data_IF_647366622848
#
_entry.id   IF_647366622848
#
_cell.length_a   1.000
_cell.length_b   1.000
_cell.length_c   1.000
_cell.angle_alpha   90.00
_cell.angle_beta   90.00
_cell.angle_gamma   90.00
#
_symmetry.space_group_name_H-M   'P 1'
#
loop_
_entity.id
_entity.type
_entity.pdbx_description
1 polymer ?
#
# COMPACT_ATOMS: atom_id res chain seq x y z
N UNK A 1 -7.74 -15.17 -13.87
CA UNK A 1 -8.24 -14.40 -13.16
C UNK A 1 -8.38 -14.13 -11.64
N UNK A 2 -7.92 -13.57 -10.66
CA UNK A 2 -7.49 -13.82 -9.56
C UNK A 2 -8.31 -12.56 -8.60
N UNK A 3 -9.56 -13.31 -7.80
CA UNK A 3 -10.53 -12.37 -7.38
C UNK A 3 -9.70 -11.79 -5.82
N UNK A 4 -9.26 -10.70 -5.72
CA UNK A 4 -8.61 -10.56 -4.21
C UNK A 4 -9.86 -9.38 -3.19
N UNK A 5 -9.80 -9.07 -2.42
CA UNK A 5 -11.20 -8.45 -1.69
C UNK A 5 -11.74 -7.72 -2.22
N UNK A 6 -10.91 -6.31 -2.91
CA UNK A 6 -10.98 -5.25 -3.37
C UNK A 6 -11.54 -5.22 -4.62
N UNK A 7 -10.60 -6.00 -4.97
CA UNK A 7 -9.79 -5.89 -6.77
C UNK A 7 -10.17 -7.14 -7.24
N UNK A 8 -9.96 -7.15 -9.18
CA UNK A 8 -9.86 -8.45 -9.59
C UNK A 8 -8.85 -7.90 -10.18
N UNK A 9 -7.98 -9.00 -10.63
CA UNK A 9 -6.65 -8.63 -11.26
C UNK A 9 -6.97 -10.20 -12.43
N UNK A 10 -7.07 -9.72 -14.10
CA UNK A 10 -6.53 -10.21 -15.37
C UNK A 10 -5.15 -9.90 -16.08
N UNK A 11 -4.89 -11.03 -16.63
CA UNK A 11 -4.23 -11.09 -17.22
C UNK A 11 -4.31 -10.32 -18.90
N UNK A 12 -3.57 -9.47 -19.40
CA UNK A 12 -3.79 -9.01 -20.38
C UNK A 12 -2.62 -9.63 -21.66
N UNK A 13 -1.30 -9.42 -21.39
CA UNK A 13 -0.35 -10.02 -21.98
C UNK A 13 0.37 -10.78 -20.92
N UNK A 14 1.83 -11.66 -21.34
CA UNK A 14 2.78 -12.01 -20.15
C UNK A 14 3.31 -10.60 -19.48
N UNK A 15 3.39 -9.46 -20.24
CA UNK A 15 4.15 -8.37 -19.60
C UNK A 15 3.26 -6.96 -19.29
N UNK A 16 1.61 -7.43 -19.12
CA UNK A 16 0.67 -6.49 -18.52
C UNK A 16 -0.76 -7.46 -17.81
N UNK A 17 -0.72 -7.13 -16.97
CA UNK A 17 -2.40 -6.51 -16.06
C UNK A 17 -2.99 -5.67 -15.70
N UNK A 18 -4.21 -6.39 -15.99
CA UNK A 18 -5.71 -5.12 -15.82
C UNK A 18 -6.41 -5.34 -14.34
N UNK A 19 -5.90 -4.40 -13.82
CA UNK A 19 -6.65 -4.41 -12.03
C UNK A 19 -8.18 -3.72 -11.46
N UNK A 20 -8.84 -4.07 -12.20
CA UNK A 20 -10.48 -3.80 -11.74
C UNK A 20 -10.46 -3.57 -10.14
N UNK A 21 -11.06 -2.11 -10.23
CA UNK A 21 -11.40 -1.47 -8.87
C UNK A 21 -12.76 -1.98 -8.36
N UNK A 22 -12.68 -2.89 -7.55
CA UNK A 22 -14.79 -3.13 -7.12
C UNK A 22 -15.20 -2.38 -6.22
N UNK A 23 -16.51 -1.57 -6.44
CA UNK A 23 -17.23 -1.22 -4.89
C UNK A 23 -17.36 -2.20 -3.46
N UNK A 24 -17.06 -3.13 -3.82
CA UNK A 24 -17.22 -4.08 -2.17
C UNK A 24 -15.70 -3.82 -1.05
N UNK A 25 -16.24 -2.95 -0.21
CA UNK A 25 -15.77 -2.95 1.21
C UNK A 25 -14.76 -4.08 1.79
N UNK A 26 -13.72 -4.42 2.72
CA UNK A 26 -13.72 -4.89 3.68
C UNK A 26 -13.32 -4.25 4.65
N UNK A 27 -13.66 -5.43 5.97
CA UNK A 27 -13.19 -4.73 7.59
C UNK A 27 -12.55 -5.74 8.56
N UNK A 28 -11.53 -5.63 9.36
CA UNK A 28 -10.59 -5.90 9.93
C UNK A 28 -10.88 -7.70 9.17
N UNK A 29 -10.46 -7.72 8.15
CA UNK A 29 -10.43 -8.70 6.54
C UNK A 29 -11.29 -9.52 6.33
N UNK A 30 -12.76 -8.74 6.52
CA UNK A 30 -14.19 -9.66 6.27
C UNK A 30 -14.53 -8.71 5.04
N UNK A 31 -15.19 -9.32 4.23
CA UNK A 31 -15.67 -8.38 3.10
C UNK A 31 -17.55 -8.11 3.60
N UNK A 32 -17.79 -6.95 3.60
CA UNK A 32 -18.91 -6.50 4.08
C UNK A 32 -20.10 -6.70 2.85
N UNK A 33 -21.54 -7.46 3.15
CA UNK A 33 -21.98 -7.89 2.14
C UNK A 33 -22.67 -6.41 1.50
N UNK A 34 -21.99 -5.57 1.48
CA UNK A 34 -22.66 -4.60 0.60
C UNK A 34 -21.46 -3.47 -0.20
N UNK A 35 -22.44 -2.89 -0.93
CA UNK A 35 -21.31 -2.05 -1.86
C UNK A 35 -21.03 -0.96 -1.84
N UNK A 36 -19.95 0.41 -2.12
CA UNK A 36 -20.27 1.41 -1.63
C UNK A 36 -20.37 2.16 -3.43
N UNK A 37 -21.76 2.69 -3.64
CA UNK A 37 -21.54 3.25 -5.00
C UNK A 37 -20.60 4.16 -5.53
N UNK A 38 -19.60 3.65 -6.60
CA UNK A 38 -18.51 4.58 -6.88
C UNK A 38 -17.63 4.35 -6.07
N UNK A 39 -17.05 3.60 -5.47
CA UNK A 39 -16.10 3.01 -4.90
C UNK A 39 -14.73 3.00 -5.66
N UNK A 40 -14.84 1.89 -6.39
CA UNK A 40 -13.69 1.59 -7.37
C UNK A 40 -13.56 2.22 -8.25
N UNK A 41 -14.09 3.20 -8.74
CA UNK A 41 -14.00 4.57 -9.64
C UNK A 41 -13.05 5.34 -8.63
N UNK A 42 -13.88 5.93 -7.74
CA UNK A 42 -12.89 6.86 -6.80
C UNK A 42 -11.38 6.30 -6.58
N UNK A 43 -10.93 5.01 -6.20
CA UNK A 43 -9.95 4.25 -5.79
C UNK A 43 -8.70 4.45 -7.12
N UNK A 44 -9.76 3.99 -8.29
CA UNK A 44 -8.94 3.85 -9.42
C UNK A 44 -8.42 4.94 -9.72
N UNK A 45 -8.62 6.14 -9.66
CA UNK A 45 -8.61 7.86 -10.23
C UNK A 45 -7.86 8.26 -9.16
N UNK A 46 -8.22 8.15 -7.65
CA UNK A 46 -7.23 8.85 -6.99
C UNK A 46 -5.53 8.28 -7.12
N UNK A 47 -5.32 6.73 -7.63
CA UNK A 47 -4.51 6.00 -8.26
C UNK A 47 -3.60 6.45 -9.03
N UNK A 48 -4.47 6.21 -9.98
CA UNK A 48 -4.14 7.39 -11.52
C UNK A 48 -3.04 8.54 -11.02
N UNK A 49 -3.87 9.89 -10.15
CA UNK A 49 -3.29 10.72 -10.04
C UNK A 49 -1.88 10.78 -9.15
N UNK A 50 -2.24 9.84 -8.56
CA UNK A 50 -0.63 9.65 -7.12
C UNK A 50 -0.12 9.01 -8.01
N UNK A 51 0.12 8.43 -9.15
CA UNK A 51 1.29 7.17 -10.18
C UNK A 51 1.44 8.80 -10.91
N UNK A 52 0.75 9.70 -11.60
CA UNK A 52 1.27 10.56 -12.24
C UNK A 52 2.37 11.67 -11.66
N UNK A 53 1.82 11.45 -10.51
CA UNK A 53 2.62 12.85 -9.60
C UNK A 53 3.92 11.91 -9.11
N UNK A 54 3.89 10.54 -9.40
CA UNK A 54 5.25 9.91 -8.85
C UNK A 54 5.99 9.58 -10.18
N UNK A 55 5.72 9.67 -11.43
CA UNK A 55 6.28 9.56 -12.68
C UNK A 55 6.79 11.20 -12.93
N UNK A 56 6.26 12.06 -12.56
CA UNK A 56 6.37 13.68 -13.15
C UNK A 56 7.89 13.87 -11.91
N UNK A 57 7.77 13.46 -10.67
CA UNK A 57 8.62 13.11 -10.00
C UNK A 57 9.90 12.36 -10.22
N UNK A 58 10.00 11.34 -11.80
CA UNK A 58 11.03 10.70 -11.46
C UNK A 58 10.84 9.33 -11.38
N UNK A 59 10.09 8.49 -10.41
CA UNK A 59 10.03 7.80 -9.90
C UNK A 59 9.09 6.58 -11.04
N UNK A 60 9.46 5.45 -10.67
CA UNK A 60 9.48 4.48 -11.84
C UNK A 60 8.13 4.03 -11.34
N UNK A 61 6.99 3.47 -11.81
CA UNK A 61 6.02 2.97 -11.02
C UNK A 61 5.39 1.50 -12.39
N UNK A 62 4.68 0.69 -11.73
CA UNK A 62 4.40 -0.09 -12.71
C UNK A 62 2.75 0.53 -13.49
N UNK A 63 2.36 1.65 -13.49
CA UNK A 63 1.26 2.32 -13.89
C UNK A 63 1.66 2.51 -15.55
N UNK A 64 0.43 2.22 -16.51
CA UNK A 64 0.54 2.07 -17.66
C UNK A 64 -0.56 2.86 -18.25
N UNK A 65 -1.93 2.72 -18.10
CA UNK A 65 -3.09 3.59 -18.32
C UNK A 65 -4.28 3.23 -17.94
N UNK A 66 -5.11 4.32 -17.57
CA UNK A 66 -6.71 3.94 -17.10
C UNK A 66 -7.34 3.82 -18.23
N UNK A 67 -7.86 2.04 -18.84
CA UNK A 67 -8.65 2.07 -19.81
C UNK A 67 -10.49 2.48 -19.76
N UNK A 68 -10.83 2.71 -18.11
CA UNK A 68 -11.89 2.42 -18.11
C UNK A 68 -12.03 3.64 -16.66
N UNK A 69 -12.99 3.93 -16.03
CA UNK A 69 -12.79 5.05 -14.73
C UNK A 69 -12.46 3.87 -13.23
N UNK A 70 -13.02 2.40 -13.50
CA UNK A 70 -12.68 1.80 -12.32
C UNK A 70 -11.39 0.71 -12.92
N UNK A 71 -10.66 0.79 -13.59
CA UNK A 71 -9.71 -0.63 -14.51
C UNK A 71 -8.69 0.53 -14.85
N UNK A 72 -7.47 -0.04 -14.77
CA UNK A 72 -6.03 0.75 -14.56
C UNK A 72 -5.23 -0.79 -15.30
N UNK A 73 -4.58 -0.24 -16.40
CA UNK A 73 -3.90 -1.48 -16.61
C UNK A 73 -2.27 -1.37 -16.23
N UNK A 74 -1.54 -1.88 -15.73
CA UNK A 74 -0.21 -2.24 -15.03
C UNK A 74 0.58 -3.28 -15.84
N UNK A 75 2.23 -2.74 -15.98
CA UNK A 75 3.38 -3.60 -15.86
C UNK A 75 3.12 -5.07 -15.19
N UNK A 76 3.02 -5.75 -15.25
CA UNK A 76 2.77 -7.55 -14.40
C UNK A 76 4.47 -7.12 -13.79
N UNK A 77 4.27 -7.68 -12.77
CA UNK A 77 5.23 -8.02 -11.57
C UNK A 77 5.17 -9.45 -10.87
N UNK A 78 6.51 -10.05 -10.82
CA UNK A 78 6.68 -11.43 -10.40
C UNK A 78 6.01 -11.12 -8.93
N UNK A 79 5.44 -11.98 -8.55
CA UNK A 79 5.25 -12.42 -6.96
C UNK A 79 6.18 -13.79 -6.75
N UNK A 80 7.01 -13.63 -6.12
CA UNK A 80 8.03 -14.73 -6.03
C UNK A 80 7.58 -15.45 -4.19
N UNK A 81 6.85 -16.29 -4.07
CA UNK A 81 6.36 -16.31 -2.70
C UNK A 81 7.56 -17.01 -1.72
N UNK A 82 8.40 -18.09 -2.29
CA UNK A 82 9.64 -19.07 -1.77
C UNK A 82 11.00 -17.45 -1.92
N UNK A 83 10.73 -16.88 -0.74
CA UNK A 83 11.91 -15.90 -0.75
C UNK A 83 13.22 -16.68 -0.63
N UNK A 84 13.60 -17.66 -0.27
CA UNK A 84 14.79 -18.02 -1.21
C UNK A 84 15.44 -18.36 -1.91
N UNK A 85 14.40 -17.99 -3.21
CA UNK A 85 14.68 -17.65 -4.57
C UNK A 85 14.91 -16.25 -4.96
N UNK A 86 14.88 -15.38 -4.14
CA UNK A 86 15.05 -13.98 -4.44
C UNK A 86 16.68 -13.96 -4.30
N UNK A 87 17.41 -13.40 -5.29
CA UNK A 87 19.05 -13.22 -5.03
C UNK A 87 19.52 -12.02 -5.77
N UNK A 88 20.46 -11.68 -6.17
CA UNK A 88 21.24 -10.28 -6.53
C UNK A 88 20.35 -10.17 -8.23
N UNK A 89 20.33 -11.24 -8.70
CA UNK A 89 19.50 -11.45 -10.03
C UNK A 89 18.25 -11.20 -10.40
N UNK A 90 17.63 -11.64 -9.41
CA UNK A 90 16.50 -11.49 -9.24
C UNK A 90 15.33 -9.89 -9.89
N UNK A 91 14.69 -9.71 -11.52
CA UNK A 91 14.41 -8.52 -11.45
C UNK A 91 12.89 -8.44 -11.15
N UNK A 92 12.39 -7.56 -11.53
CA UNK A 92 10.64 -7.27 -11.69
C UNK A 92 9.77 -7.70 -10.63
N UNK A 93 10.46 -8.01 -9.79
CA UNK A 93 9.24 -8.78 -8.12
C UNK A 93 9.05 -7.74 -7.64
N UNK A 94 7.80 -8.27 -6.46
CA UNK A 94 7.30 -7.56 -5.60
C UNK A 94 7.91 -8.50 -4.61
N UNK A 95 8.85 -7.00 -4.07
CA UNK A 95 9.40 -7.34 -2.21
C UNK A 95 8.27 -7.26 -1.77
N UNK A 96 8.32 -8.43 -0.79
CA UNK A 96 7.34 -8.04 0.32
C UNK A 96 7.36 -7.77 1.17
N UNK A 97 7.63 -6.70 1.01
CA UNK A 97 7.59 -5.50 2.27
C UNK A 97 6.58 -4.45 2.00
N UNK A 98 5.62 -3.93 3.59
CA UNK A 98 4.64 -3.12 3.00
C UNK A 98 6.10 -2.02 3.85
N UNK A 99 5.67 -0.61 2.76
CA UNK A 99 6.79 0.53 3.04
C UNK A 99 5.71 1.47 3.77
N UNK A 100 5.82 2.22 4.98
CA UNK A 100 5.24 2.68 5.92
C UNK A 100 5.69 4.13 5.96
N UNK A 101 5.26 5.68 5.69
CA UNK A 101 5.50 6.41 5.72
C UNK A 101 4.35 7.26 7.01
N UNK A 102 4.75 7.77 8.00
CA UNK A 102 3.83 8.27 9.32
C UNK A 102 4.33 9.68 9.31
N UNK A 103 3.28 10.75 8.93
CA UNK A 103 3.31 12.12 9.73
C UNK A 103 2.45 12.11 11.25
N UNK A 104 2.12 11.41 11.49
CA UNK A 104 1.14 11.83 12.60
C UNK A 104 1.30 10.07 13.88
N UNK A 105 0.97 10.50 14.66
CA UNK A 105 1.03 9.70 15.98
C UNK A 105 -0.37 9.02 15.86
N UNK A 106 -0.34 7.77 14.82
CA UNK A 106 -1.81 7.08 14.82
C UNK A 106 -1.89 5.95 14.83
N UNK A 107 -3.05 4.97 14.83
CA UNK A 107 -3.26 3.84 14.59
C UNK A 107 -1.73 2.86 15.31
N UNK A 108 -1.57 1.92 14.95
CA UNK A 108 -0.44 0.65 15.18
C UNK A 108 0.93 1.25 15.72
N UNK A 109 1.30 2.80 15.36
CA UNK A 109 2.33 3.23 16.05
C UNK A 109 1.93 4.17 17.23
N UNK A 110 0.76 4.52 17.43
CA UNK A 110 0.46 5.20 18.85
C UNK A 110 -0.11 3.98 20.21
N UNK A 111 -0.43 3.11 19.48
CA UNK A 111 -0.78 1.58 20.18
C UNK A 111 0.59 0.80 20.92
N UNK A 112 2.01 1.22 19.97
CA UNK A 112 3.07 0.60 20.45
C UNK A 112 3.35 2.07 21.26
N UNK A 113 3.58 3.24 21.33
CA UNK A 113 3.70 4.60 21.80
C UNK A 113 2.98 4.32 23.27
N UNK A 114 1.65 3.65 23.41
CA UNK A 114 0.95 3.63 24.32
C UNK A 114 1.88 2.23 24.97
N UNK A 115 2.17 1.12 24.67
CA UNK A 115 2.72 0.00 25.40
C UNK A 115 4.38 -0.02 25.66
N UNK A 116 4.40 1.77 25.73
CA UNK A 116 6.26 1.92 26.03
C UNK A 116 7.34 0.97 24.93
N UNK A 117 6.68 0.61 23.98
CA UNK A 117 7.45 -0.08 22.84
C UNK A 117 8.44 0.84 21.57
N UNK A 118 7.95 2.11 21.89
CA UNK A 118 8.15 3.21 21.21
C UNK A 118 8.48 4.57 21.49
N UNK A 119 9.46 5.01 22.09
CA UNK A 119 9.73 6.13 23.26
C UNK A 119 9.58 7.56 22.23
N UNK A 120 9.62 8.29 22.62
CA UNK A 120 9.39 9.29 21.75
C UNK A 120 10.54 9.95 21.35
N UNK A 121 12.44 9.97 21.42
CA UNK A 121 12.98 10.00 21.23
C UNK A 121 13.44 9.38 19.61
N UNK A 122 13.03 8.06 19.30
CA UNK A 122 13.11 7.15 18.57
C UNK A 122 12.12 8.36 16.88
N UNK A 123 10.99 8.86 17.18
CA UNK A 123 10.12 9.32 16.14
C UNK A 123 10.96 10.99 16.38
N UNK A 124 11.97 11.57 16.63
CA UNK A 124 12.26 12.73 17.22
C UNK A 124 11.64 14.17 17.90
N UNK A 125 10.92 13.36 18.89
CA UNK A 125 10.90 14.23 19.99
C UNK A 125 11.71 14.29 20.74
N UNK A 126 11.42 15.83 21.96
CA UNK A 126 12.35 15.55 22.54
C UNK A 126 12.22 14.14 23.98
N UNK A 127 13.55 13.98 24.79
CA UNK A 127 13.26 12.84 25.74
C UNK A 127 11.88 13.89 26.86
N UNK A 128 10.86 12.51 27.03
CA UNK A 128 9.89 12.75 28.37
C UNK A 128 8.55 13.46 27.48
N UNK A 129 8.95 13.70 26.00
CA UNK A 129 7.72 14.42 26.00
C UNK A 129 6.48 13.48 25.72
N UNK A 130 5.30 13.75 25.92
CA UNK A 130 3.98 13.29 26.03
C UNK A 130 3.16 13.06 24.91
N UNK A 131 3.26 11.88 23.78
CA UNK A 131 3.06 11.88 22.73
C UNK A 131 1.39 12.09 22.75
N UNK A 132 0.83 12.39 22.41
CA UNK A 132 -0.53 12.72 22.16
C UNK A 132 -1.52 12.13 21.07
N UNK A 133 -2.52 11.45 20.79
CA UNK A 133 -3.38 11.04 19.70
C UNK A 133 -3.19 11.48 18.56
N UNK A 134 -2.46 11.37 17.70
CA UNK A 134 -2.98 12.39 16.25
C UNK A 134 -1.72 13.05 16.16
N UNK A 135 -1.02 13.57 16.86
CA UNK A 135 0.28 14.44 17.09
C UNK A 135 0.83 14.39 15.66
N UNK A 136 1.22 15.79 15.31
CA UNK A 136 2.62 15.23 14.15
C UNK A 136 3.74 15.28 14.60
N UNK A 137 4.61 14.17 14.16
CA UNK A 137 5.76 13.88 14.13
C UNK A 137 6.71 14.88 13.51
N UNK A 138 7.84 15.27 14.44
CA UNK A 138 8.53 16.28 13.77
C UNK A 138 9.38 16.31 12.80
N UNK A 139 9.43 14.53 12.37
CA UNK A 139 10.10 14.42 10.66
C UNK A 139 9.42 13.14 10.91
N UNK A 140 9.23 12.43 9.18
CA UNK A 140 8.49 11.62 8.97
C UNK A 140 9.05 10.34 9.33
N UNK A 141 8.26 9.12 9.97
CA UNK A 141 8.86 8.12 10.12
C UNK A 141 8.89 7.22 9.45
N UNK A 142 9.74 6.85 9.08
CA UNK A 142 9.44 5.57 8.02
C UNK A 142 9.82 4.05 8.88
N UNK A 143 8.71 2.85 8.37
CA UNK A 143 8.95 1.77 8.73
C UNK A 143 8.82 0.43 7.77
N UNK A 144 9.21 -0.15 7.70
CA UNK A 144 9.12 -1.52 7.04
C UNK A 144 8.11 -2.89 7.80
N UNK A 145 6.85 -3.36 7.39
CA UNK A 145 6.05 -4.27 7.90
C UNK A 145 6.59 -5.59 6.70
N UNK A 146 6.79 -7.10 7.49
CA UNK A 146 6.55 -7.92 6.24
C UNK A 146 4.91 -8.10 6.20
N UNK A 147 4.59 -8.31 4.72
CA UNK A 147 3.78 -9.05 4.34
C UNK A 147 3.55 -10.76 4.91
N UNK A 148 3.68 -11.23 5.79
CA UNK A 148 3.39 -12.88 6.18
C UNK A 148 1.76 -12.85 5.83
N UNK A 149 1.45 -13.55 4.46
CA UNK A 149 0.48 -13.93 4.19
C UNK A 149 0.67 -15.42 5.00
N UNK A 150 -0.40 -15.61 6.23
CA UNK A 150 -0.92 -16.46 6.83
C UNK A 150 -1.37 -17.75 6.02
#
# INVERSE_FOLDING_TARGET
MQKKKVKNVFAVSDSELEFEFSNRVSVFDKIIPSDIPFKGETLCRTSAYWFKICSNAGIKTHFLSMPSPNKMRVKRVEVIHDYSKINAQTRNYLIPLEVIVRYYAYGSLYDRILDGKVKPEQLGFLSGHKIAKGETLPSPFFEVTTKLEK
#
